data_IF_205848994616
#
_entry.id   IF_205848994616
#
_cell.length_a   1.000
_cell.length_b   1.000
_cell.length_c   1.000
_cell.angle_alpha   90.00
_cell.angle_beta   90.00
_cell.angle_gamma   90.00
#
_symmetry.space_group_name_H-M   'P 1'
#
loop_
_entity.id
_entity.type
_entity.pdbx_description
1 polymer ?
#
# COMPACT_ATOMS: atom_id res chain seq x y z
N UNK A 1 4.60 -7.67 7.95
CA UNK A 1 6.37 -7.55 7.51
C UNK A 1 5.59 -5.74 6.48
N UNK A 2 6.81 -5.53 6.40
CA UNK A 2 6.26 -3.54 5.77
C UNK A 2 6.28 -3.88 4.21
N UNK A 3 7.02 -5.22 3.96
CA UNK A 3 7.42 -5.02 2.06
C UNK A 3 7.78 -5.95 1.56
N UNK A 4 8.03 -6.59 0.39
CA UNK A 4 8.30 -8.09 -0.14
C UNK A 4 8.40 -7.47 -1.16
N UNK A 5 9.92 -8.35 -1.69
CA UNK A 5 10.95 -8.63 -3.00
C UNK A 5 9.86 -8.89 -4.16
N UNK A 6 9.99 -9.05 -5.10
CA UNK A 6 8.76 -9.41 -5.88
C UNK A 6 10.50 -10.05 -7.15
N UNK A 7 10.77 -9.05 -7.59
CA UNK A 7 11.66 -9.34 -8.94
C UNK A 7 12.56 -8.34 -8.41
N UNK A 8 14.04 -9.06 -9.22
CA UNK A 8 14.99 -7.79 -9.06
C UNK A 8 15.69 -7.96 -10.92
N UNK A 9 15.88 -6.70 -11.32
CA UNK A 9 16.66 -6.79 -12.92
C UNK A 9 17.88 -5.96 -12.60
N UNK A 10 18.71 -6.76 -12.46
CA UNK A 10 20.11 -6.03 -12.07
C UNK A 10 20.73 -4.98 -13.00
N UNK A 11 20.48 -5.44 -14.47
CA UNK A 11 21.43 -5.01 -15.42
C UNK A 11 20.51 -3.37 -15.36
N UNK A 12 19.56 -3.14 -14.79
CA UNK A 12 18.53 -2.21 -15.31
C UNK A 12 19.03 -0.99 -13.61
N UNK A 13 19.19 -1.95 -12.79
CA UNK A 13 19.49 -1.14 -10.90
C UNK A 13 18.42 -1.05 -10.20
N UNK A 14 17.08 -1.92 -10.98
CA UNK A 14 15.85 -1.87 -10.39
C UNK A 14 15.40 -3.16 -9.96
N UNK A 15 14.57 -3.00 -8.89
CA UNK A 15 14.01 -3.78 -7.91
C UNK A 15 12.49 -3.39 -7.55
N UNK A 16 11.25 -4.66 -8.12
CA UNK A 16 10.44 -4.61 -8.16
C UNK A 16 9.99 -5.15 -6.54
N UNK A 17 9.22 -4.07 -5.99
CA UNK A 17 8.42 -4.20 -4.22
C UNK A 17 7.19 -3.94 -4.24
N UNK A 18 6.49 -5.12 -3.35
CA UNK A 18 4.81 -4.72 -3.14
C UNK A 18 5.36 -4.38 -1.70
N UNK A 19 4.71 -2.67 -1.13
CA UNK A 19 4.81 -2.04 -0.04
C UNK A 19 3.53 -2.46 0.66
N UNK A 20 3.48 -2.62 2.00
CA UNK A 20 2.00 -2.63 2.92
C UNK A 20 2.23 -1.59 3.05
N UNK A 21 1.25 -0.21 2.58
CA UNK A 21 0.76 0.52 3.45
C UNK A 21 -0.34 0.86 4.55
N UNK A 22 0.05 1.06 5.75
CA UNK A 22 -0.98 1.28 6.58
C UNK A 22 -2.17 2.47 6.51
N UNK A 23 -3.45 2.10 6.62
CA UNK A 23 -4.33 3.14 6.46
C UNK A 23 -4.66 3.97 7.92
N UNK A 24 -4.83 5.11 8.00
CA UNK A 24 -5.06 5.85 9.45
C UNK A 24 -5.60 5.58 9.53
N UNK A 25 -6.48 5.61 11.26
CA UNK A 25 -7.33 5.04 12.18
C UNK A 25 -7.97 6.44 12.29
N UNK A 26 -9.84 6.36 12.14
CA UNK A 26 -10.36 7.28 12.49
C UNK A 26 -11.39 7.36 10.94
N UNK A 27 -12.62 7.98 11.47
CA UNK A 27 -13.55 8.31 9.73
C UNK A 27 -13.12 8.97 8.80
N UNK A 28 -13.61 9.14 7.52
CA UNK A 28 -13.72 10.09 6.58
C UNK A 28 -14.82 10.82 7.06
N UNK A 29 -15.23 12.19 5.83
CA UNK A 29 -16.31 12.80 5.73
C UNK A 29 -17.72 11.96 6.12
N UNK A 30 -18.33 11.41 5.05
CA UNK A 30 -19.31 10.33 5.65
C UNK A 30 -19.47 9.72 7.03
N UNK A 31 -18.36 9.67 7.68
CA UNK A 31 -18.31 8.93 9.18
C UNK A 31 -18.17 7.82 9.02
N UNK A 32 -17.75 7.18 8.32
CA UNK A 32 -17.19 5.86 7.63
C UNK A 32 -15.78 5.50 8.15
N UNK A 33 -15.39 4.79 8.71
CA UNK A 33 -13.58 4.13 9.20
C UNK A 33 -13.31 4.35 7.64
N UNK A 34 -12.00 3.98 8.00
CA UNK A 34 -10.81 4.75 6.72
C UNK A 34 -10.50 3.76 6.07
N UNK A 35 -10.32 2.68 6.50
CA UNK A 35 -10.30 0.94 6.30
C UNK A 35 -11.53 0.43 5.65
N UNK A 36 -12.92 0.86 5.74
CA UNK A 36 -14.10 0.63 5.50
C UNK A 36 -14.01 1.39 3.62
N UNK A 37 -13.76 2.27 3.76
CA UNK A 37 -13.92 3.22 2.83
C UNK A 37 -12.97 2.71 1.79
N UNK A 38 -11.76 2.21 2.11
CA UNK A 38 -11.02 1.21 1.17
C UNK A 38 -11.52 0.44 1.25
N UNK A 39 -12.50 -0.54 1.40
CA UNK A 39 -12.62 -1.60 1.53
C UNK A 39 -13.60 -1.23 0.10
N UNK A 40 -14.63 -0.77 0.22
CA UNK A 40 -15.66 -0.15 -0.49
C UNK A 40 -14.82 0.56 -2.06
N UNK A 41 -14.04 0.69 -1.77
CA UNK A 41 -13.45 1.99 -3.11
C UNK A 41 -12.58 0.68 -4.05
N UNK A 42 -12.22 -0.63 -3.21
CA UNK A 42 -11.82 -1.98 -3.97
C UNK A 42 -12.92 -2.96 -4.39
N UNK A 43 -13.80 -2.37 -4.09
CA UNK A 43 -15.19 -3.15 -4.67
C UNK A 43 -15.48 -3.94 -3.46
N UNK A 44 -14.99 -3.91 -2.42
CA UNK A 44 -15.13 -5.31 -1.43
C UNK A 44 -14.39 -6.34 -0.74
N UNK A 45 -14.20 -6.51 0.26
CA UNK A 45 -12.76 -7.44 0.77
C UNK A 45 -12.90 -8.69 -0.27
N UNK A 46 -13.71 -9.31 -0.81
CA UNK A 46 -13.65 -10.56 -1.79
C UNK A 46 -12.77 -10.19 -2.75
N UNK A 47 -12.56 -8.63 -3.06
CA UNK A 47 -11.91 -8.10 -4.53
C UNK A 47 -10.40 -7.78 -4.10
N UNK A 48 -10.11 -7.86 -2.64
CA UNK A 48 -8.78 -7.06 -2.03
C UNK A 48 -7.68 -8.82 -2.38
N UNK A 49 -6.78 -8.48 -3.22
CA UNK A 49 -5.97 -10.10 -3.02
C UNK A 49 -4.46 -9.18 -3.13
N UNK A 50 -3.67 -9.50 -2.56
CA UNK A 50 -1.94 -9.87 -2.57
C UNK A 50 -1.43 -9.90 -4.03
N UNK A 51 -0.59 -9.16 -4.45
CA UNK A 51 0.35 -10.10 -5.74
C UNK A 51 1.38 -11.13 -5.14
N UNK A 52 1.39 -11.44 -3.65
CA UNK A 52 2.46 -12.60 -3.54
C UNK A 52 1.43 -13.62 -3.76
N UNK A 53 2.05 -14.99 -3.74
CA UNK A 53 1.16 -16.26 -3.92
C UNK A 53 1.19 -16.71 -3.23
N UNK A 54 2.14 -16.61 -1.83
CA UNK A 54 2.01 -17.28 -0.61
C UNK A 54 2.11 -15.99 0.31
N UNK A 55 1.31 -15.01 0.16
CA UNK A 55 0.75 -14.17 1.38
C UNK A 55 0.83 -14.80 2.70
N UNK A 56 1.35 -14.14 3.69
CA UNK A 56 1.22 -14.92 5.08
C UNK A 56 -0.50 -14.53 5.57
N UNK A 57 -1.38 -15.29 6.23
CA UNK A 57 -2.23 -15.15 6.88
C UNK A 57 -2.53 -13.89 7.65
N UNK A 58 -2.15 -13.71 8.14
CA UNK A 58 -2.55 -12.25 8.98
C UNK A 58 -2.44 -10.99 8.07
N UNK A 59 -1.31 -10.85 6.74
CA UNK A 59 -0.96 -9.98 5.93
C UNK A 59 -2.31 -10.17 4.89
N UNK A 60 -2.43 -11.21 4.47
CA UNK A 60 -4.12 -11.40 3.62
C UNK A 60 -5.06 -10.47 4.50
N UNK A 61 -5.51 -11.26 5.82
CA UNK A 61 -6.36 -10.80 6.29
C UNK A 61 -6.38 -9.23 6.45
N UNK A 62 -4.90 -8.54 6.91
CA UNK A 62 -4.79 -6.84 7.13
C UNK A 62 -5.55 -6.11 5.75
N UNK A 63 -4.97 -6.89 4.51
CA UNK A 63 -5.33 -6.38 3.35
C UNK A 63 -6.80 -6.28 3.30
N UNK A 64 -7.45 -7.70 3.44
CA UNK A 64 -8.92 -7.56 2.99
C UNK A 64 -9.78 -7.08 4.45
N UNK A 65 -9.33 -6.76 5.45
CA UNK A 65 -9.77 -5.71 6.13
C UNK A 65 -9.23 -4.26 6.04
N UNK A 66 -8.74 -3.61 4.71
CA UNK A 66 -8.55 -2.44 4.80
C UNK A 66 -7.68 -1.45 5.48
N UNK A 67 -6.65 -2.37 6.33
CA UNK A 67 -6.00 -2.20 7.37
C UNK A 67 -4.62 -2.08 6.95
N UNK A 68 -4.50 -2.62 5.76
CA UNK A 68 -3.25 -2.02 4.72
C UNK A 68 -3.64 -2.10 3.43
N UNK A 69 -2.91 -1.38 2.65
CA UNK A 69 -2.81 -1.33 1.25
C UNK A 69 -1.66 -1.69 0.53
N UNK A 70 -1.79 -2.52 -0.52
CA UNK A 70 -0.23 -2.95 -1.28
C UNK A 70 -0.28 -1.84 -2.46
N UNK A 71 0.89 -1.83 -2.41
CA UNK A 71 1.16 -0.69 -3.39
C UNK A 71 2.46 -1.72 -4.30
N UNK A 72 2.87 -1.70 -5.14
CA UNK A 72 3.64 -2.71 -5.90
C UNK A 72 3.81 -1.27 -6.38
N UNK A 73 5.87 -1.04 -6.76
CA UNK A 73 6.98 -0.33 -6.81
C UNK A 73 7.93 -0.42 -7.26
N UNK A 74 8.39 0.47 -8.28
CA UNK A 74 10.16 -0.60 -8.56
C UNK A 74 10.86 0.75 -7.96
N UNK A 75 11.94 0.12 -7.38
CA UNK A 75 12.95 0.73 -6.37
C UNK A 75 13.75 1.12 -7.06
N UNK A 76 14.41 2.05 -7.73
CA UNK A 76 15.90 2.02 -8.91
C UNK A 76 16.94 2.57 -7.47
N UNK A 77 18.08 1.59 -7.63
CA UNK A 77 19.64 1.93 -7.10
C UNK A 77 20.27 2.92 -7.96
N UNK A 78 21.67 3.33 -6.93
CA UNK A 78 21.95 4.52 -7.80
C UNK A 78 23.48 3.11 -8.71
N UNK A 79 23.91 2.64 -7.90
CA UNK A 79 24.80 1.48 -8.43
C UNK A 79 24.24 -0.33 -8.24
N UNK A 80 24.83 -0.59 -9.49
CA UNK A 80 24.97 -2.38 -9.01
C UNK A 80 25.05 -2.74 -7.87
N UNK A 81 26.41 -2.14 -7.24
CA UNK A 81 27.35 -2.42 -6.95
C UNK A 81 27.39 -2.05 -5.24
N UNK A 82 26.28 -1.80 -4.75
CA UNK A 82 25.62 -1.35 -3.60
C UNK A 82 25.18 -2.85 -2.80
N UNK A 83 25.78 -2.75 -1.25
CA UNK A 83 25.77 -4.06 -0.46
C UNK A 83 24.30 -3.94 -0.12
N UNK A 84 23.84 -5.15 0.83
CA UNK A 84 22.71 -5.36 1.02
C UNK A 84 22.43 -4.36 2.33
N UNK A 85 22.90 -3.92 3.34
CA UNK A 85 22.82 -3.17 4.05
C UNK A 85 22.29 -1.81 3.09
N UNK A 86 23.02 -0.51 2.46
CA UNK A 86 22.56 0.22 1.32
C UNK A 86 21.42 -0.04 0.32
N UNK A 87 21.46 -1.48 0.25
CA UNK A 87 20.10 -1.78 -0.63
C UNK A 87 18.96 -1.47 0.06
N UNK A 88 18.93 -2.01 0.95
CA UNK A 88 17.78 -2.20 2.24
C UNK A 88 17.41 -0.85 2.73
N UNK A 89 18.64 -0.30 2.93
CA UNK A 89 18.36 1.74 3.27
C UNK A 89 17.27 2.34 2.34
N UNK A 90 18.22 1.74 0.59
CA UNK A 90 17.42 2.76 -0.38
C UNK A 90 15.81 2.37 -0.34
N UNK A 91 15.59 1.35 -0.28
CA UNK A 91 14.16 0.69 0.28
C UNK A 91 13.41 1.15 0.79
N UNK A 92 13.80 1.20 2.33
CA UNK A 92 13.61 1.42 3.46
C UNK A 92 13.17 3.33 3.12
N UNK A 93 13.73 3.45 2.62
CA UNK A 93 13.82 5.25 2.39
C UNK A 93 12.35 5.85 1.47
N UNK A 94 12.43 4.69 0.46
CA UNK A 94 11.37 4.50 -0.48
C UNK A 94 10.00 4.63 0.34
N UNK A 95 9.65 3.53 1.10
CA UNK A 95 8.97 2.98 2.16
C UNK A 95 8.41 4.42 2.29
N UNK A 96 9.12 5.04 3.06
CA UNK A 96 8.85 5.95 3.93
C UNK A 96 7.97 7.38 2.72
N UNK A 97 8.86 7.51 2.16
CA UNK A 97 8.10 8.43 1.08
C UNK A 97 6.59 8.10 0.26
N UNK A 98 6.71 6.77 -0.06
CA UNK A 98 5.50 5.62 -0.38
C UNK A 98 4.63 6.19 0.79
N UNK A 99 4.65 6.03 1.68
CA UNK A 99 4.12 6.17 3.10
C UNK A 99 2.71 7.66 3.12
N UNK A 100 4.32 8.17 3.17
CA UNK A 100 2.92 9.88 2.84
C UNK A 100 2.31 10.01 2.02
N UNK A 101 2.91 9.89 0.19
CA UNK A 101 2.29 10.00 -0.75
C UNK A 101 1.11 9.25 -1.07
N UNK A 102 0.59 8.01 -0.41
CA UNK A 102 -0.08 7.28 -0.79
C UNK A 102 -1.39 7.36 0.52
N UNK A 103 -0.91 7.75 1.27
CA UNK A 103 -1.76 8.34 2.32
C UNK A 103 -2.38 9.50 1.85
N UNK A 104 -1.79 10.34 1.45
CA UNK A 104 -2.52 11.89 1.77
C UNK A 104 -3.53 11.43 0.34
N UNK A 105 -2.68 10.29 -0.73
CA UNK A 105 -3.84 10.62 -2.30
C UNK A 105 -5.06 9.87 -1.52
N UNK A 106 -4.91 8.84 -0.40
CA UNK A 106 -6.15 7.62 0.02
C UNK A 106 -7.01 8.42 1.07
N UNK A 107 -6.36 9.50 1.49
CA UNK A 107 -7.38 10.83 2.35
C UNK A 107 -8.27 11.45 1.33
N UNK A 108 -7.58 11.98 0.27
CA UNK A 108 -8.71 12.62 -0.83
C UNK A 108 -9.66 12.00 -1.49
N UNK A 109 -8.61 10.58 -2.14
CA UNK A 109 -9.65 9.60 -3.04
C UNK A 109 -11.13 9.14 -1.54
N UNK A 110 -11.05 8.82 -0.90
CA UNK A 110 -11.67 8.14 0.48
C UNK A 110 -12.66 9.11 1.34
N UNK A 111 -12.39 10.71 0.82
CA UNK A 111 -13.07 11.54 1.68
C UNK A 111 -14.38 11.74 1.82
N UNK A 112 -14.96 11.24 1.14
CA UNK A 112 -16.12 11.54 0.88
C UNK A 112 -16.73 10.31 0.17
N UNK A 113 -16.37 9.11 0.11
CA UNK A 113 -16.73 7.97 -0.09
C UNK A 113 -17.78 7.33 0.72
N UNK A 114 -19.02 6.88 0.70
CA UNK A 114 -20.37 6.90 1.12
C UNK A 114 -21.53 7.79 1.88
N UNK A 115 -20.52 9.14 1.64
CA UNK A 115 -21.61 9.98 1.79
C UNK A 115 -22.93 9.71 1.07
N UNK A 116 -24.02 9.63 1.27
CA UNK A 116 -25.39 9.94 1.10
C UNK A 116 -26.33 11.18 1.42
N UNK A 117 -26.76 11.55 -0.22
CA UNK A 117 -27.36 12.97 0.36
C UNK A 117 -29.27 13.02 -0.23
N UNK A 118 -29.92 13.13 0.30
CA UNK A 118 -31.16 13.72 0.14
C UNK A 118 -31.38 14.61 -0.64
N UNK A 119 -31.40 14.38 -1.64
CA UNK A 119 -31.94 15.69 -2.54
C UNK A 119 -33.38 16.31 -2.91
N UNK A 120 -33.61 17.36 -2.37
CA UNK A 120 -35.09 17.48 -2.67
C UNK A 120 -35.96 17.59 -4.05
#
# INVERSE_FOLDING_TARGET
MNYHILKQQEKRKTINVAFHIPIPAGTNKASIEWKDALVLELGGSANIASVLPNISVPEDTALKAGTLFEAVRTVQFSSVQLDDAQRKATIETRYGDLLTEIVDEKKITLEWIGFEADVP
#
